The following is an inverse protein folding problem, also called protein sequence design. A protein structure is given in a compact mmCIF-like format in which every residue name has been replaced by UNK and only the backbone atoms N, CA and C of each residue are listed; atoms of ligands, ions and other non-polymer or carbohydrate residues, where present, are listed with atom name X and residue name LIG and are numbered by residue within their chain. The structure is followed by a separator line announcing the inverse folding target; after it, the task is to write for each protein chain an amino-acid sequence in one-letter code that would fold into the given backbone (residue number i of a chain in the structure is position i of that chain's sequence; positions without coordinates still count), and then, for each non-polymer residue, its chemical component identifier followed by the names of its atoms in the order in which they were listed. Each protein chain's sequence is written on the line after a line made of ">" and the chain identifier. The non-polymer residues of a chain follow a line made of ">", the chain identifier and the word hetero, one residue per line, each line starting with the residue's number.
data_IF_581894113114
#
_entry.id   IF_581894113114
#
_cell.length_a   1.000
_cell.length_b   1.000
_cell.length_c   1.000
_cell.angle_alpha   90.00
_cell.angle_beta   90.00
_cell.angle_gamma   90.00
#
_symmetry.space_group_name_H-M   'P 1'
#
loop_
_entity.id
_entity.type
_entity.pdbx_description
1 polymer ?
#
# COMPACT_ATOMS: atom_id res chain seq x y z
N UNK A 1 -13.54 -25.08 -4.21
CA UNK A 1 -13.68 -23.30 -4.67
C UNK A 1 -12.95 -22.78 -5.71
N UNK A 2 -13.15 -22.64 -6.61
CA UNK A 2 -12.58 -22.18 -7.88
C UNK A 2 -12.48 -21.06 -8.10
N UNK A 3 -12.20 -19.61 -7.74
CA UNK A 3 -12.52 -18.65 -7.84
C UNK A 3 -11.24 -18.58 -9.72
N UNK A 4 -12.10 -18.52 -10.33
CA UNK A 4 -11.74 -18.37 -12.02
C UNK A 4 -11.80 -16.78 -11.90
N UNK A 5 -10.96 -15.72 -12.13
CA UNK A 5 -11.04 -14.74 -12.71
C UNK A 5 -11.68 -14.84 -13.41
N UNK A 6 -13.21 -14.29 -13.94
CA UNK A 6 -14.26 -14.19 -15.09
C UNK A 6 -13.96 -13.08 -15.45
N UNK A 7 -13.93 -12.60 -16.59
CA UNK A 7 -14.16 -11.39 -17.22
C UNK A 7 -15.09 -10.25 -16.70
N UNK A 8 -16.03 -11.09 -15.93
CA UNK A 8 -17.49 -10.15 -15.18
C UNK A 8 -16.70 -10.03 -13.73
N UNK A 9 -16.05 -10.86 -12.89
CA UNK A 9 -15.67 -10.49 -12.13
C UNK A 9 -14.56 -9.34 -11.96
N UNK A 10 -13.91 -8.97 -13.21
CA UNK A 10 -12.72 -7.88 -12.95
C UNK A 10 -13.79 -6.44 -13.32
N UNK A 11 -14.68 -6.87 -14.70
CA UNK A 11 -15.98 -5.22 -14.50
C UNK A 11 -16.53 -5.06 -13.19
N UNK A 12 -16.66 -5.65 -12.30
CA UNK A 12 -17.21 -5.07 -11.15
C UNK A 12 -15.87 -3.98 -10.04
N UNK A 13 -14.82 -4.67 -10.76
CA UNK A 13 -13.60 -3.44 -9.93
C UNK A 13 -13.31 -2.51 -10.97
N UNK A 14 -13.58 -2.27 -12.21
CA UNK A 14 -13.68 -1.26 -13.18
C UNK A 14 -14.37 -0.46 -13.38
N UNK A 15 -15.96 -0.90 -12.97
CA UNK A 15 -17.18 0.36 -13.59
C UNK A 15 -16.83 1.46 -12.61
N UNK A 16 -16.42 1.20 -11.04
CA UNK A 16 -16.87 2.45 -10.22
C UNK A 16 -15.43 3.50 -10.77
N UNK A 17 -14.39 3.02 -11.18
CA UNK A 17 -13.46 3.63 -11.56
C UNK A 17 -13.68 4.58 -12.78
N UNK A 18 -14.31 3.98 -14.02
CA UNK A 18 -15.00 4.33 -15.05
C UNK A 18 -16.12 5.82 -14.38
N UNK A 19 -16.77 5.13 -13.39
CA UNK A 19 -17.78 6.56 -13.20
C UNK A 19 -17.49 7.71 -12.28
N UNK A 20 -16.53 6.98 -11.24
CA UNK A 20 -16.27 8.13 -11.18
C UNK A 20 -14.95 8.55 -11.76
N UNK A 21 -14.91 8.82 -12.82
CA UNK A 21 -13.39 9.25 -13.79
C UNK A 21 -12.89 10.19 -13.16
N UNK A 22 -13.48 11.33 -12.33
CA UNK A 22 -12.89 12.54 -12.53
C UNK A 22 -11.59 12.64 -10.99
N UNK A 23 -12.15 11.71 -9.71
CA UNK A 23 -11.60 11.16 -8.59
C UNK A 23 -10.36 10.09 -9.25
N UNK A 24 -11.02 9.00 -9.92
CA UNK A 24 -10.05 8.48 -10.61
C UNK A 24 -8.73 8.66 -11.31
N UNK A 25 -9.13 9.92 -12.38
CA UNK A 25 -7.86 10.74 -12.91
C UNK A 25 -7.04 11.19 -11.82
N UNK A 26 -7.77 12.13 -11.22
CA UNK A 26 -6.97 12.72 -10.15
C UNK A 26 -5.65 11.87 -9.00
N UNK A 27 -6.53 10.55 -8.61
CA UNK A 27 -5.89 10.01 -7.95
C UNK A 27 -5.01 9.32 -9.15
N UNK A 28 -5.01 8.22 -9.66
CA UNK A 28 -4.20 8.21 -10.90
C UNK A 28 -3.23 8.89 -11.11
N UNK A 29 -3.49 9.76 -11.23
CA UNK A 29 -2.27 11.00 -11.89
C UNK A 29 -1.24 11.21 -10.58
N UNK A 30 -1.90 11.41 -9.42
CA UNK A 30 -1.04 11.33 -8.40
C UNK A 30 -0.55 9.98 -7.94
N UNK A 31 -0.70 9.01 -8.09
CA UNK A 31 -0.21 7.52 -7.50
C UNK A 31 0.98 7.11 -8.65
N UNK A 32 0.69 7.49 -10.04
CA UNK A 32 2.25 7.25 -10.80
C UNK A 32 3.13 8.71 -10.36
N UNK A 33 2.51 9.89 -10.49
CA UNK A 33 3.81 11.01 -10.85
C UNK A 33 4.07 11.35 -9.12
N UNK A 34 3.28 10.70 -8.13
CA UNK A 34 4.24 11.43 -6.83
C UNK A 34 3.97 9.86 -6.15
N UNK A 35 4.31 8.70 -6.40
CA UNK A 35 4.43 7.44 -5.70
C UNK A 35 5.11 7.29 -4.56
N UNK A 36 6.39 8.10 -4.67
CA UNK A 36 7.12 7.95 -3.28
C UNK A 36 6.68 8.70 -2.24
N UNK A 37 5.79 9.21 -2.32
CA UNK A 37 5.30 10.05 -1.08
C UNK A 37 4.13 9.66 -0.88
N UNK A 38 3.22 8.83 -1.89
CA UNK A 38 2.15 7.92 -1.07
C UNK A 38 2.03 6.92 0.33
N UNK A 39 3.19 6.44 0.33
CA UNK A 39 3.59 5.79 1.77
C UNK A 39 3.53 6.87 2.43
N UNK A 40 3.84 8.47 2.70
CA UNK A 40 3.86 9.31 3.65
C UNK A 40 2.59 9.85 3.87
N UNK A 41 1.95 9.71 2.49
CA UNK A 41 0.74 10.80 2.46
C UNK A 41 -0.13 9.87 3.05
N UNK A 42 -0.15 8.25 2.88
CA UNK A 42 -1.48 7.37 3.28
C UNK A 42 -1.05 7.50 4.72
N UNK A 43 -0.04 7.01 5.29
CA UNK A 43 0.29 6.97 6.64
C UNK A 43 -0.30 8.48 7.17
N UNK A 44 -0.29 9.81 7.04
CA UNK A 44 -0.74 11.07 7.45
C UNK A 44 -2.04 10.63 7.41
N UNK A 45 -2.60 10.62 6.48
CA UNK A 45 -3.80 10.92 6.40
C UNK A 45 -4.57 9.61 7.05
N UNK A 46 -4.36 8.60 7.10
CA UNK A 46 -4.89 7.25 7.61
C UNK A 46 -4.49 7.99 9.17
N UNK A 47 -3.35 8.18 9.66
CA UNK A 47 -3.12 8.64 11.31
C UNK A 47 -4.17 9.63 11.50
N UNK A 48 -4.23 10.84 10.68
CA UNK A 48 -5.04 11.67 10.92
C UNK A 48 -6.54 11.57 11.18
N UNK A 49 -7.11 10.83 10.32
CA UNK A 49 -8.27 10.42 9.82
C UNK A 49 -8.66 9.95 11.23
N UNK A 50 -7.83 8.44 11.80
CA UNK A 50 -8.14 8.06 12.99
C UNK A 50 -8.35 8.53 13.93
N UNK A 51 -7.04 9.83 14.22
CA UNK A 51 -7.38 10.72 15.31
C UNK A 51 -8.40 11.77 15.45
N UNK A 52 -8.72 12.06 14.34
CA UNK A 52 -9.92 12.93 14.33
C UNK A 52 -11.20 11.88 14.35
N UNK A 53 -12.07 10.97 13.77
CA UNK A 53 -12.96 10.34 13.56
C UNK A 53 -12.82 9.27 14.52
N UNK A 54 -11.91 8.43 15.64
CA UNK A 54 -12.31 6.94 16.60
C UNK A 54 -10.83 7.48 17.70
N UNK A 55 -10.02 8.06 17.82
CA UNK A 55 -9.33 8.49 19.09
C UNK A 55 -9.88 9.19 20.17
N UNK A 56 -9.68 10.41 19.07
CA UNK A 56 -10.34 11.88 19.93
C UNK A 56 -12.27 11.82 20.58
N UNK A 57 -12.99 11.00 19.84
CA UNK A 57 -13.99 10.82 20.82
C UNK A 57 -13.70 9.71 21.40
N UNK A 58 -13.29 8.86 21.28
CA UNK A 58 -12.80 8.17 22.41
C UNK A 58 -12.21 8.49 23.67
N UNK A 59 -11.16 9.55 23.52
CA UNK A 59 -10.65 10.23 24.45
C UNK A 59 -12.18 11.24 25.20
N UNK A 60 -12.77 11.62 24.59
CA UNK A 60 -13.33 12.52 25.33
C UNK A 60 -14.20 11.88 25.84
N UNK A 61 -14.75 10.49 25.72
CA UNK A 61 -15.68 9.50 26.54
C UNK A 61 -15.71 9.11 27.53
N UNK A 62 -13.87 8.66 27.31
CA UNK A 62 -12.83 8.06 28.56
C UNK A 62 -12.78 8.97 29.31
N UNK A 63 -12.87 10.52 29.20
CA UNK A 63 -11.96 11.78 30.21
C UNK A 63 -13.13 12.43 30.06
N UNK A 64 -14.62 12.72 30.92
CA UNK A 64 -15.82 13.74 30.63
C UNK A 64 -14.65 15.21 31.38
N UNK A 65 -14.13 15.00 32.38
CA UNK A 65 -13.02 16.47 32.35
C UNK A 65 -13.00 17.40 31.13
N UNK A 66 -12.06 16.59 30.05
CA UNK A 66 -11.98 17.12 28.66
C UNK A 66 -13.18 17.53 27.56
N UNK A 67 -14.86 16.96 27.86
CA UNK A 67 -15.57 17.80 27.49
C UNK A 67 -15.87 19.09 28.17
N UNK A 68 -15.53 19.31 29.21
CA UNK A 68 -16.20 20.55 30.19
C UNK A 68 -14.92 21.07 29.46
N UNK A 69 -13.57 21.12 29.48
CA UNK A 69 -12.44 22.02 28.54
C UNK A 69 -12.66 22.22 27.44
N UNK A 70 -13.31 21.22 26.38
CA UNK A 70 -13.68 21.51 25.00
C UNK A 70 -14.94 21.71 24.46
N UNK A 71 -15.91 22.42 25.42
CA UNK A 71 -17.17 22.26 25.44
C UNK A 71 -17.56 23.78 24.43
N UNK A 72 -16.75 24.31 24.12
CA UNK A 72 -16.71 25.73 23.57
C UNK A 72 -16.42 24.93 21.57
N UNK A 73 -17.40 25.40 20.96
CA UNK A 73 -17.18 24.57 19.21
C UNK A 73 -15.81 24.90 18.69
N UNK A 74 -15.67 26.56 18.89
CA UNK A 74 -14.22 26.66 18.33
C UNK A 74 -13.42 25.73 18.90
N UNK A 75 -12.95 25.35 20.31
CA UNK A 75 -11.69 25.10 20.92
C UNK A 75 -12.01 23.40 20.43
N UNK A 76 -13.23 22.69 20.01
CA UNK A 76 -13.55 21.38 20.07
C UNK A 76 -12.82 21.21 18.80
N UNK A 77 -13.37 22.05 17.45
CA UNK A 77 -12.90 21.68 16.20
C UNK A 77 -11.61 21.78 16.21
N UNK A 78 -10.38 22.83 16.82
CA UNK A 78 -9.16 23.22 16.80
C UNK A 78 -8.29 21.87 17.59
N UNK A 79 -8.78 21.16 18.89
CA UNK A 79 -8.42 20.39 19.27
C UNK A 79 -8.23 19.40 18.74
N UNK A 80 -9.25 18.75 17.99
CA UNK A 80 -9.72 17.58 17.36
C UNK A 80 -8.64 17.56 16.02
N UNK A 81 -8.29 18.57 15.57
CA UNK A 81 -7.34 18.95 14.26
C UNK A 81 -6.15 18.64 14.61
N UNK A 82 -5.94 19.29 16.06
CA UNK A 82 -4.48 19.23 16.70
C UNK A 82 -3.84 17.78 17.21
N UNK A 83 -4.92 17.16 18.01
CA UNK A 83 -5.06 15.76 18.39
C UNK A 83 -4.74 14.79 16.94
N UNK A 84 -6.07 14.49 15.89
CA UNK A 84 -5.16 14.45 14.46
C UNK A 84 -3.86 14.72 14.29
N UNK A 85 -3.44 15.87 14.36
CA UNK A 85 -2.13 15.78 13.72
C UNK A 85 -0.99 14.55 14.45
N UNK A 86 -0.94 15.10 16.05
CA UNK A 86 -0.21 14.14 16.81
C UNK A 86 -0.37 12.89 16.88
N UNK A 87 -1.48 12.24 16.71
CA UNK A 87 -1.59 10.89 16.33
C UNK A 87 -1.25 10.57 14.54
N UNK A 88 -1.26 11.38 13.71
CA UNK A 88 -0.66 11.34 12.83
C UNK A 88 1.10 10.96 12.67
N UNK A 89 1.38 11.64 13.05
CA UNK A 89 3.32 12.15 13.68
C UNK A 89 3.47 10.81 14.33
N UNK A 90 3.14 10.43 15.33
CA UNK A 90 2.76 8.98 16.21
C UNK A 90 3.12 7.67 15.28
N UNK A 91 2.04 7.36 14.39
CA UNK A 91 1.58 6.70 13.88
C UNK A 91 3.01 6.32 12.68
N UNK A 92 3.14 7.83 12.03
CA UNK A 92 4.63 7.77 11.24
C UNK A 92 5.50 7.31 11.68
N UNK A 93 5.67 7.68 12.96
CA UNK A 93 7.14 6.99 14.03
C UNK A 93 6.58 5.52 13.79
N UNK A 94 5.74 4.98 14.61
CA UNK A 94 5.81 3.86 14.42
C UNK A 94 5.13 2.59 13.45
N UNK A 95 5.62 3.22 12.47
CA UNK A 95 5.14 2.86 10.78
C UNK A 95 6.41 1.75 10.42
N UNK A 96 7.64 2.18 10.62
CA UNK A 96 8.48 1.24 10.48
C UNK A 96 8.63 0.50 11.25
N UNK A 97 8.15 0.24 12.08
CA UNK A 97 8.05 -0.76 13.39
C UNK A 97 7.34 -1.96 13.24
N UNK A 98 5.95 -1.74 12.67
CA UNK A 98 4.95 -2.59 11.87
C UNK A 98 5.34 -3.01 10.56
N UNK A 99 6.11 -2.16 9.71
CA UNK A 99 6.97 -3.12 8.44
C UNK A 99 7.87 -3.76 8.98
N UNK A 100 8.46 -3.48 9.79
CA UNK A 100 9.95 -4.60 10.22
C UNK A 100 8.82 -6.00 10.97
N UNK A 101 7.92 -5.62 11.94
CA UNK A 101 6.95 -6.68 12.50
C UNK A 101 6.22 -7.94 11.13
N UNK A 102 5.77 -7.08 10.36
CA UNK A 102 5.02 -7.47 9.09
C UNK A 102 6.11 -8.29 8.18
N UNK A 103 7.33 -7.67 7.93
CA UNK A 103 8.14 -8.59 6.54
C UNK A 103 8.94 -9.36 8.10
N UNK A 104 9.33 -9.25 8.90
CA UNK A 104 9.71 -10.37 10.17
C UNK A 104 8.59 -11.36 10.20
N UNK A 105 7.38 -11.17 10.36
CA UNK A 105 6.56 -12.57 10.07
C UNK A 105 6.19 -13.34 8.70
N UNK A 106 6.23 -12.61 7.70
CA UNK A 106 6.43 -13.25 6.93
C UNK A 106 7.53 -14.19 6.10
N UNK A 107 8.48 -13.47 6.71
CA UNK A 107 9.67 -14.26 5.63
C UNK A 107 9.79 -15.09 6.92
N UNK A 108 9.65 -15.08 8.16
CA UNK A 108 9.91 -15.92 9.06
C UNK A 108 9.00 -17.26 8.72
N UNK A 109 7.58 -17.25 8.30
CA UNK A 109 7.18 -18.10 7.96
C UNK A 109 7.49 -18.82 6.85
N UNK A 110 7.93 -17.86 6.50
CA UNK A 110 8.68 -18.72 5.05
C UNK A 110 9.77 -19.71 5.37
N UNK A 111 10.60 -18.71 5.99
CA UNK A 111 11.71 -18.95 6.20
C UNK A 111 11.56 -20.85 6.99
N UNK A 112 10.73 -20.79 7.75
CA UNK A 112 10.21 -22.37 8.88
C UNK A 112 9.61 -23.18 7.93
N UNK A 113 8.94 -22.83 6.68
CA UNK A 113 8.10 -23.74 6.25
C UNK A 113 9.51 -24.32 4.99
N UNK A 114 10.37 -23.61 4.03
CA UNK A 114 11.07 -24.15 4.02
C UNK A 114 12.32 -24.84 4.31
N UNK A 115 12.76 -24.72 5.45
CA UNK A 115 13.88 -25.45 5.94
C UNK A 115 13.13 -26.98 6.62
N UNK A 116 11.62 -26.65 7.63
CA UNK A 116 10.91 -28.00 7.61
C UNK A 116 10.69 -28.94 6.01
N UNK A 117 10.60 -28.23 4.67
CA UNK A 117 10.73 -28.59 3.62
C UNK A 117 12.23 -29.70 3.55
N UNK A 118 13.12 -29.04 3.48
CA UNK A 118 14.33 -29.23 3.03
C UNK A 118 14.68 -29.95 4.46
N UNK A 119 14.29 -30.06 5.20
CA UNK A 119 14.99 -31.36 6.00
C UNK A 119 13.89 -32.66 5.88
N UNK A 120 13.18 -32.49 5.48
CA UNK A 120 12.09 -33.65 5.23
C UNK A 120 12.64 -33.89 4.08
N UNK A 121 12.80 -33.57 2.79
CA UNK A 121 13.45 -33.70 1.54
C UNK A 121 14.06 -34.31 1.41
N UNK A 122 15.39 -34.04 2.25
CA UNK A 122 16.96 -34.34 2.41
C UNK A 122 17.29 -35.89 3.01
N UNK A 123 15.82 -36.04 3.73
CA UNK A 123 15.80 -37.02 5.00
C UNK A 123 17.07 -37.03 6.47
N UNK A 124 17.09 -35.67 6.38
CA UNK A 124 17.74 -35.34 7.64
C UNK A 124 17.78 -35.39 8.90
N UNK A 125 18.07 -36.76 9.52
CA UNK A 125 18.17 -37.07 10.54
C UNK A 125 19.14 -36.36 11.85
N UNK A 126 18.09 -35.59 12.23
CA UNK A 126 18.55 -34.61 13.25
C UNK A 126 19.31 -35.06 14.87
N UNK A 127 19.77 -35.42 15.36
CA UNK A 127 19.98 -35.87 16.99
C UNK A 127 19.89 -34.94 17.99
N UNK A 128 18.89 -34.39 17.75
CA UNK A 128 17.84 -33.04 18.33
C UNK A 128 16.27 -32.97 17.89
N UNK A 129 15.75 -32.18 18.81
CA UNK A 129 14.38 -31.61 18.31
C UNK A 129 14.61 -31.09 16.80
N UNK A 130 14.17 -31.35 15.63
CA UNK A 130 14.15 -30.40 14.60
C UNK A 130 13.60 -28.82 14.68
N UNK A 131 12.71 -28.83 15.03
CA UNK A 131 11.92 -27.52 15.75
C UNK A 131 13.16 -26.68 15.72
N UNK A 132 14.43 -26.54 16.84
CA UNK A 132 14.95 -26.04 17.07
C UNK A 132 15.79 -25.68 15.71
N UNK A 133 15.99 -26.28 15.03
CA UNK A 133 17.06 -25.96 13.88
C UNK A 133 15.60 -25.08 12.81
N UNK A 134 14.24 -25.56 12.74
CA UNK A 134 13.40 -24.78 11.73
C UNK A 134 13.10 -23.10 12.11
N UNK A 135 12.75 -23.11 13.60
CA UNK A 135 12.77 -21.85 13.98
C UNK A 135 14.04 -21.36 14.02
N UNK A 136 15.38 -21.38 14.36
CA UNK A 136 16.00 -20.68 14.20
C UNK A 136 16.37 -20.29 12.91
N UNK A 137 16.20 -20.79 11.72
CA UNK A 137 16.11 -20.08 10.48
C UNK A 137 15.33 -19.44 10.15
N UNK A 138 13.93 -19.73 10.61
CA UNK A 138 12.98 -18.81 10.38
C UNK A 138 13.04 -17.44 10.93
N UNK A 139 13.75 -17.59 12.30
CA UNK A 139 13.90 -16.09 13.55
C UNK A 139 14.86 -15.84 12.55
N UNK A 140 16.40 -16.18 11.94
CA UNK A 140 17.21 -15.57 11.24
C UNK A 140 16.58 -14.86 9.55
N UNK A 141 16.23 -15.51 8.84
CA UNK A 141 15.51 -15.04 7.93
C UNK A 141 14.60 -13.93 8.11
N UNK A 142 13.76 -14.24 9.05
CA UNK A 142 12.53 -13.14 9.57
C UNK A 142 13.22 -11.56 10.14
N UNK A 143 14.93 -11.51 10.87
CA UNK A 143 15.09 -10.78 11.04
C UNK A 143 15.83 -10.29 9.51
N UNK A 144 16.48 -10.80 9.24
CA UNK A 144 17.08 -9.93 7.45
C UNK A 144 15.63 -9.66 6.46
N UNK A 145 14.69 -10.41 6.65
CA UNK A 145 13.08 -9.96 6.29
C UNK A 145 12.63 -8.36 6.80
N UNK A 146 12.66 -8.20 7.81
CA UNK A 146 12.38 -7.07 8.34
C UNK A 146 13.13 -6.14 8.22
N UNK A 147 14.66 -6.57 8.65
CA UNK A 147 15.47 -5.16 8.58
C UNK A 147 15.34 -5.09 7.05
N UNK A 148 14.94 -5.43 5.34
CA UNK A 148 14.68 -5.01 4.09
C UNK A 148 13.79 -4.81 4.30
N UNK A 149 12.83 -5.14 4.58
CA UNK A 149 11.41 -4.71 4.37
C UNK A 149 11.71 -3.14 5.01
N UNK A 150 11.34 -2.43 6.15
CA UNK A 150 11.75 -1.47 6.88
C UNK A 150 12.63 -0.47 6.11
N UNK A 151 13.88 -1.04 5.11
CA UNK A 151 14.52 -0.02 4.51
C UNK A 151 13.93 0.24 3.22
N UNK A 152 13.40 -0.95 2.75
CA UNK A 152 12.94 -0.63 1.43
C UNK A 152 11.10 -0.18 0.76
N UNK A 153 10.25 -0.18 2.16
CA UNK A 153 8.83 -0.22 2.01
C UNK A 153 8.73 0.99 1.71
N UNK A 154 9.41 1.94 1.09
CA UNK A 154 8.82 3.11 0.13
C UNK A 154 9.12 2.68 -1.03
N UNK A 155 9.82 1.93 -1.52
CA UNK A 155 9.83 0.84 -3.08
C UNK A 155 8.62 0.30 -3.39
N UNK A 156 8.74 -0.40 -2.76
CA UNK A 156 7.74 -1.46 -2.75
C UNK A 156 6.42 -0.62 -2.70
N UNK A 157 5.77 0.50 -1.80
CA UNK A 157 4.42 1.13 -1.98
C UNK A 157 4.50 1.70 -3.29
N UNK A 158 5.29 2.41 -3.98
CA UNK A 158 5.96 3.10 -4.85
C UNK A 158 5.46 2.44 -6.61
N UNK A 159 6.11 1.24 -5.99
CA UNK A 159 5.67 -0.17 -7.18
C UNK A 159 3.93 -0.30 -7.16
N UNK A 160 4.14 -0.25 -6.02
CA UNK A 160 2.34 -0.55 -5.51
C UNK A 160 1.31 0.56 -6.59
N UNK A 161 1.48 2.00 -5.87
CA UNK A 161 1.06 2.97 -6.27
C UNK A 161 1.15 2.83 -7.91
N UNK A 162 2.41 3.09 -8.35
CA UNK A 162 2.35 2.81 -10.10
C UNK A 162 1.20 1.59 -10.51
N UNK A 163 1.34 0.77 -10.68
CA UNK A 163 0.51 -0.52 -11.12
C UNK A 163 -1.08 -0.13 -11.03
N UNK A 164 -1.47 0.47 -9.68
CA UNK A 164 -2.60 0.53 -9.20
C UNK A 164 -3.34 2.16 -9.78
N UNK A 165 -2.21 3.00 -9.97
CA UNK A 165 -2.69 4.41 -10.82
C UNK A 165 -2.21 3.64 -12.48
N UNK A 166 -1.62 3.34 -12.97
CA UNK A 166 -2.06 2.99 -14.21
C UNK A 166 -3.03 2.00 -14.89
N UNK A 167 -3.40 1.41 -13.85
CA UNK A 167 -5.02 0.81 -14.12
C UNK A 167 -5.66 1.54 -13.90
N UNK A 168 -6.14 2.31 -12.72
CA UNK A 168 -7.04 3.19 -12.67
C UNK A 168 -7.10 4.26 -13.72
N UNK A 169 -5.84 4.88 -14.30
CA UNK A 169 -5.38 5.51 -15.69
C UNK A 169 -6.26 4.89 -17.07
N UNK A 170 -5.54 3.69 -17.53
CA UNK A 170 -6.16 2.95 -18.30
C UNK A 170 -7.07 2.78 -18.54
N UNK A 171 -7.98 2.40 -17.32
CA UNK A 171 -9.39 2.38 -16.99
C UNK A 171 -10.22 3.10 -17.55
N UNK A 172 -10.21 4.58 -17.18
CA UNK A 172 -10.60 6.15 -17.54
C UNK A 172 -10.30 6.47 -18.74
N UNK A 173 -9.24 6.06 -19.10
CA UNK A 173 -9.01 6.56 -20.76
C UNK A 173 -9.63 5.40 -21.55
N UNK A 174 -9.52 4.26 -21.18
CA UNK A 174 -10.72 3.19 -22.36
C UNK A 174 -11.91 3.40 -21.63
N UNK A 175 -12.64 3.56 -20.68
CA UNK A 175 -13.59 4.27 -20.52
C UNK A 175 -14.31 4.89 -21.10
N UNK A 176 -13.50 6.30 -21.56
CA UNK A 176 -14.35 7.60 -22.09
C UNK A 176 -13.98 7.12 -23.82
N UNK A 177 -13.64 6.37 -24.25
CA UNK A 177 -13.72 5.99 -25.85
C UNK A 177 -14.55 4.74 -26.22
N UNK A 178 -15.61 3.80 -24.78
CA UNK A 178 -16.56 3.39 -24.91
C UNK A 178 -17.70 3.45 -24.01
N UNK A 179 -17.75 4.93 -23.89
CA UNK A 179 -18.64 4.99 -22.71
C UNK A 179 -20.01 4.74 -22.67
N UNK A 180 -20.05 4.54 -23.99
CA UNK A 180 -22.20 4.08 -23.43
C UNK A 180 -22.36 2.49 -23.68
N UNK A 181 -20.89 1.50 -24.14
CA UNK A 181 -21.22 0.40 -23.95
C UNK A 181 -20.12 -0.43 -23.28
N UNK A 182 -19.72 0.73 -22.02
CA UNK A 182 -18.78 -0.36 -21.36
C UNK A 182 -18.35 -1.57 -20.99
N UNK A 183 -19.87 -2.64 -20.63
CA UNK A 183 -19.44 -3.96 -20.22
C UNK A 183 -19.83 -4.68 -21.33
N UNK A 184 -20.00 -4.51 -22.42
CA UNK A 184 -20.29 -5.48 -23.75
C UNK A 184 -18.72 -5.04 -24.62
N UNK A 185 -18.51 -3.61 -24.86
CA UNK A 185 -17.08 -3.24 -25.29
C UNK A 185 -15.75 -3.75 -24.70
N UNK A 186 -15.56 -4.16 -22.97
CA UNK A 186 -14.30 -3.88 -22.76
C UNK A 186 -14.03 -5.31 -22.53
N UNK A 187 -15.19 -6.19 -22.93
CA UNK A 187 -14.53 -7.67 -22.84
C UNK A 187 -14.23 -8.01 -24.30
N UNK A 188 -14.77 -6.73 -25.42
CA UNK A 188 -13.82 -7.23 -26.74
C UNK A 188 -12.62 -7.23 -26.92
N UNK A 189 -12.27 -8.17 -27.78
CA UNK A 189 -10.18 -8.45 -27.88
C UNK A 189 -9.23 -6.90 -28.44
N UNK A 190 -10.19 -6.17 -28.94
CA UNK A 190 -9.93 -4.96 -29.28
C UNK A 190 -9.67 -3.73 -28.50
N UNK A 191 -10.57 -3.46 -27.43
CA UNK A 191 -10.23 -3.09 -26.15
C UNK A 191 -9.45 -3.11 -25.43
N UNK A 192 -10.25 -4.67 -24.79
CA UNK A 192 -9.16 -5.61 -23.79
C UNK A 192 -7.59 -4.62 -24.10
N UNK A 193 -7.15 -5.06 -25.53
CA UNK A 193 -6.12 -4.98 -26.20
C UNK A 193 -5.23 -3.96 -25.89
N UNK A 194 -6.09 -2.45 -26.08
CA UNK A 194 -5.99 -1.39 -25.91
C UNK A 194 -5.85 -0.91 -24.61
N UNK A 195 -6.59 -1.67 -23.35
CA UNK A 195 -6.16 -1.03 -22.03
C UNK A 195 -5.07 -1.77 -21.15
N UNK A 196 -4.78 -2.88 -22.01
CA UNK A 196 -3.34 -3.85 -21.26
C UNK A 196 -2.38 -2.81 -21.94
N UNK A 197 -2.48 -2.29 -23.22
CA UNK A 197 -0.97 -1.53 -24.01
C UNK A 197 -0.99 -0.26 -23.15
N UNK A 198 -2.73 0.73 -22.67
CA UNK A 198 -2.35 1.50 -22.15
C UNK A 198 -1.55 1.54 -20.84
N UNK A 199 -1.48 0.42 -20.09
CA UNK A 199 -1.59 0.39 -18.56
C UNK A 199 0.04 -0.31 -18.64
N UNK A 200 0.43 -0.88 -19.17
CA UNK A 200 1.93 -1.12 -19.84
C UNK A 200 2.73 0.04 -20.07
N UNK A 201 1.87 0.58 -21.12
CA UNK A 201 2.58 2.53 -21.30
C UNK A 201 3.26 3.19 -20.00
N UNK A 202 1.45 2.90 -19.31
CA UNK A 202 1.64 3.79 -18.13
C UNK A 202 2.64 3.19 -16.69
N UNK A 203 2.77 2.05 -16.73
CA UNK A 203 3.63 1.82 -15.78
C UNK A 203 4.73 1.87 -15.95
N UNK A 204 5.64 1.29 -17.16
CA UNK A 204 6.37 1.84 -17.74
C UNK A 204 7.14 3.47 -17.60
N UNK A 205 6.39 4.06 -18.08
CA UNK A 205 6.34 5.86 -17.88
C UNK A 205 6.45 5.53 -16.55
N UNK A 206 5.34 5.51 -15.37
CA UNK A 206 5.54 5.75 -13.86
C UNK A 206 6.98 5.03 -13.18
N UNK A 207 7.37 3.92 -13.97
CA UNK A 207 8.60 3.82 -13.34
C UNK A 207 10.07 4.37 -13.50
N UNK A 208 10.19 4.70 -15.02
CA UNK A 208 10.77 5.66 -15.50
C UNK A 208 11.23 6.76 -14.70
N UNK A 209 9.47 7.53 -14.75
CA UNK A 209 9.60 9.17 -13.73
C UNK A 209 10.33 8.80 -12.40
N UNK A 210 9.53 7.72 -11.49
CA UNK A 210 10.08 7.32 -10.21
C UNK A 210 11.26 7.11 -9.79
N UNK A 211 12.09 5.77 -10.77
CA UNK A 211 12.91 5.15 -10.58
C UNK A 211 14.71 5.20 -11.34
N UNK A 212 14.30 6.49 -12.37
CA UNK A 212 15.21 7.15 -13.32
C UNK A 212 16.36 7.95 -12.15
N UNK A 213 17.61 7.10 -12.24
CA UNK A 213 18.79 7.66 -11.35
C UNK A 213 18.76 9.12 -10.63
N UNK A 214 18.97 9.05 -9.79
CA UNK A 214 19.10 10.55 -8.94
C UNK A 214 20.19 10.72 -9.21
N UNK A 215 21.46 10.48 -9.81
CA UNK A 215 22.91 11.14 -10.57
C UNK A 215 22.54 12.72 -10.98
N UNK A 216 22.63 13.54 -10.83
CA UNK A 216 22.84 14.92 -10.57
C UNK A 216 22.20 15.75 -9.85
N UNK A 217 22.08 15.99 -8.29
CA UNK A 217 22.27 16.61 -7.39
C UNK A 217 23.03 16.59 -6.17
N UNK A 218 24.55 16.32 -6.89
CA UNK A 218 25.78 16.61 -6.12
C UNK A 218 26.81 17.03 -6.85
N UNK A 219 26.83 18.56 -7.32
CA UNK A 219 28.40 19.26 -8.19
C UNK A 219 27.77 20.45 -8.32
N UNK A 220 28.16 21.50 -7.41
CA UNK A 220 28.54 23.18 -7.88
C UNK A 220 27.81 23.87 -7.17
N UNK A 221 28.66 24.67 -5.83
CA UNK A 221 29.77 24.74 -5.61
C UNK A 221 29.84 25.96 -4.90
N UNK A 222 31.33 25.90 -4.46
CA UNK A 222 31.78 27.25 -3.25
C UNK A 222 31.22 27.40 -1.95
#
# INVERSE_FOLDING_TARGET
>A
MENAITPEGILIYIRPIIEYWYYSLIVGVFLIIAAKFVEKISIALLGFLLGINVLFPVLLNQFPQLNEWFAEPAYYQISMLVFGVIVAAVLFALYKSFVFIAGFGVVALIGYYLSDFALQFFDIQLGFNPLYITASIGIGLGILGGLISSKKSSEVISVMSIIAGSGALSAVIVGFIIRDNVDEKMTEPLYSSIFIGLFLLMVILGFVWNFKNPKKTGGGGS
#
